data_IF_155211516085
#
_entry.id   IF_155211516085
#
_cell.length_a   1.000
_cell.length_b   1.000
_cell.length_c   1.000
_cell.angle_alpha   90.00
_cell.angle_beta   90.00
_cell.angle_gamma   90.00
#
_symmetry.space_group_name_H-M   'P 1'
#
loop_
_entity.id
_entity.type
_entity.pdbx_description
1 polymer ?
#
# COMPACT_ATOMS: atom_id res chain seq x y z
N UNK A 1 -10.62 -10.07 63.56
CA UNK A 1 -12.15 -10.79 62.64
C UNK A 1 -13.07 -8.99 62.69
N UNK A 2 -12.39 -8.51 61.56
CA UNK A 2 -13.35 -7.48 61.18
C UNK A 2 -12.99 -7.38 59.09
N UNK A 3 -14.34 -7.29 58.87
CA UNK A 3 -14.81 -7.30 57.45
C UNK A 3 -15.77 -8.68 56.75
N UNK A 4 -16.84 -8.52 57.08
CA UNK A 4 -17.80 -9.24 56.87
C UNK A 4 -19.60 -7.69 56.25
N UNK A 5 -19.59 -6.83 57.57
CA UNK A 5 -20.59 -6.78 57.80
C UNK A 5 -21.32 -5.40 56.47
N UNK A 6 -20.78 -4.81 55.89
CA UNK A 6 -20.81 -3.38 54.59
C UNK A 6 -21.15 -3.64 53.39
N UNK A 7 -21.26 -4.80 52.97
CA UNK A 7 -21.76 -5.09 51.93
C UNK A 7 -23.01 -5.26 51.90
N UNK A 8 -23.71 -6.19 53.20
CA UNK A 8 -25.19 -6.32 53.14
C UNK A 8 -25.84 -5.65 53.57
N UNK A 9 -26.09 -4.61 54.02
CA UNK A 9 -26.61 -2.88 54.43
C UNK A 9 -27.16 -2.17 52.88
N UNK A 10 -26.26 -2.61 52.23
CA UNK A 10 -26.17 -1.63 50.73
C UNK A 10 -27.14 -3.04 49.64
N UNK A 11 -27.49 -3.59 49.53
CA UNK A 11 -28.43 -4.75 49.01
C UNK A 11 -29.52 -4.85 49.30
N UNK A 12 -30.15 -4.46 51.00
CA UNK A 12 -31.35 -4.58 51.56
C UNK A 12 -31.74 -3.06 51.02
N UNK A 13 -31.17 -2.14 51.18
CA UNK A 13 -31.66 -0.38 50.76
C UNK A 13 -31.76 -0.57 49.49
N UNK A 14 -31.00 -1.43 48.46
CA UNK A 14 -31.51 -1.26 47.02
C UNK A 14 -32.76 -1.86 46.56
N UNK A 15 -33.34 -3.11 46.95
CA UNK A 15 -34.40 -4.06 46.91
C UNK A 15 -35.55 -3.75 47.57
N UNK A 16 -35.25 -2.49 48.66
CA UNK A 16 -36.86 -1.57 49.21
C UNK A 16 -37.07 -0.64 48.37
N UNK A 17 -35.55 0.06 47.65
CA UNK A 17 -36.06 1.07 46.66
C UNK A 17 -36.51 0.87 45.26
N UNK A 18 -36.09 -0.63 44.76
CA UNK A 18 -36.63 -0.88 43.43
C UNK A 18 -37.97 -1.44 43.76
N UNK A 19 -38.66 -1.89 44.81
CA UNK A 19 -39.90 -2.31 44.90
C UNK A 19 -40.60 -1.38 45.19
N UNK A 20 -40.57 -0.08 46.06
CA UNK A 20 -41.22 1.49 45.74
C UNK A 20 -41.46 1.68 44.23
N UNK A 21 -40.14 2.09 43.94
CA UNK A 21 -40.46 2.63 42.32
C UNK A 21 -41.45 1.57 41.25
N UNK A 22 -41.49 0.59 41.71
CA UNK A 22 -42.20 -0.26 40.50
C UNK A 22 -43.61 -0.27 41.73
N UNK A 23 -43.80 0.11 42.17
CA UNK A 23 -45.44 0.08 43.12
C UNK A 23 -45.76 1.60 42.61
N UNK A 24 -45.06 2.27 42.49
CA UNK A 24 -45.42 3.86 42.19
C UNK A 24 -45.51 4.04 40.18
N UNK A 25 -45.20 3.08 39.76
CA UNK A 25 -45.16 3.07 38.25
C UNK A 25 -46.77 2.38 38.25
N UNK A 26 -46.49 1.23 38.87
CA UNK A 26 -47.89 0.33 38.67
C UNK A 26 -49.18 1.45 39.27
N UNK A 27 -49.08 1.75 39.97
CA UNK A 27 -50.01 2.65 40.72
C UNK A 27 -50.68 3.62 39.44
N UNK A 28 -49.70 4.88 39.08
CA UNK A 28 -49.87 5.32 37.57
C UNK A 28 -50.47 4.92 36.66
N UNK A 29 -49.79 3.89 36.00
CA UNK A 29 -50.83 2.92 35.06
C UNK A 29 -51.74 2.69 35.37
N UNK A 30 -52.56 2.33 36.71
CA UNK A 30 -53.50 1.60 36.94
C UNK A 30 -54.48 3.16 36.81
N UNK A 31 -54.50 4.16 36.67
CA UNK A 31 -55.29 5.39 37.04
C UNK A 31 -55.41 5.94 35.79
N UNK A 32 -54.98 5.39 34.14
CA UNK A 32 -54.94 5.51 33.18
C UNK A 32 -55.17 4.46 32.29
N UNK A 33 -55.29 3.07 32.97
CA UNK A 33 -55.54 1.83 32.19
C UNK A 33 -56.48 0.90 33.08
N UNK A 34 -56.56 -0.25 32.62
CA UNK A 34 -57.17 -1.36 33.28
C UNK A 34 -56.24 -2.24 34.24
N UNK A 35 -56.10 -2.55 35.15
CA UNK A 35 -55.27 -3.15 35.51
C UNK A 35 -54.71 -4.41 35.11
N UNK A 36 -55.31 -5.31 34.00
CA UNK A 36 -55.49 -6.20 33.38
C UNK A 36 -54.45 -5.66 32.37
N UNK A 37 -54.20 -4.77 31.45
CA UNK A 37 -53.63 -4.33 30.85
C UNK A 37 -52.47 -3.59 31.28
N UNK A 38 -52.17 -3.24 32.10
CA UNK A 38 -50.93 -2.94 32.76
C UNK A 38 -49.91 -3.94 33.50
N UNK A 39 -50.81 -4.78 33.51
CA UNK A 39 -49.87 -6.58 33.94
C UNK A 39 -49.68 -7.43 32.76
N UNK A 40 -50.42 -6.85 31.45
CA UNK A 40 -50.24 -7.59 30.62
C UNK A 40 -48.74 -7.33 30.40
N UNK A 41 -48.62 -8.27 28.59
CA UNK A 41 -47.53 -7.78 27.82
C UNK A 41 -47.45 -7.63 25.97
N UNK A 42 -47.95 -6.93 26.10
CA UNK A 42 -48.57 -6.68 24.48
C UNK A 42 -47.95 -7.07 23.29
N UNK A 43 -46.39 -6.83 23.52
CA UNK A 43 -45.55 -6.74 22.06
C UNK A 43 -44.74 -8.31 22.79
N UNK A 44 -44.89 -8.87 23.66
CA UNK A 44 -44.42 -10.28 24.47
C UNK A 44 -43.07 -9.99 23.95
N UNK A 45 -42.01 -9.43 24.29
CA UNK A 45 -40.85 -8.78 24.59
C UNK A 45 -40.64 -9.34 26.12
N UNK A 46 -41.10 -9.84 26.83
CA UNK A 46 -41.29 -10.42 28.48
C UNK A 46 -41.13 -8.63 29.67
N UNK A 47 -41.53 -7.76 28.91
CA UNK A 47 -41.69 -6.59 29.83
C UNK A 47 -43.04 -6.35 29.72
N UNK A 48 -43.28 -6.09 30.97
CA UNK A 48 -44.84 -5.80 31.37
C UNK A 48 -45.31 -4.32 31.03
N UNK A 49 -46.45 -4.06 30.41
CA UNK A 49 -47.04 -2.83 30.06
C UNK A 49 -46.62 -2.15 30.91
N UNK A 50 -46.70 -1.95 31.79
CA UNK A 50 -46.54 -0.57 32.63
C UNK A 50 -45.02 -0.52 32.99
N UNK A 51 -44.33 -0.79 32.46
CA UNK A 51 -42.70 -1.03 33.24
C UNK A 51 -42.04 -0.88 31.67
N UNK A 52 -42.79 -0.90 30.43
CA UNK A 52 -42.25 -1.30 29.06
C UNK A 52 -42.35 0.10 28.61
N UNK A 53 -41.02 0.78 27.81
CA UNK A 53 -41.57 2.25 27.62
C UNK A 53 -42.08 1.99 25.89
N UNK A 54 -41.49 0.80 25.33
CA UNK A 54 -42.23 1.07 23.83
C UNK A 54 -43.46 -0.49 23.57
N UNK A 55 -44.52 -0.49 24.16
CA UNK A 55 -45.46 -1.32 24.40
C UNK A 55 -46.38 -1.84 23.07
N UNK A 56 -45.58 -1.56 22.12
CA UNK A 56 -46.38 -1.76 20.71
C UNK A 56 -45.65 -1.77 19.86
N UNK A 57 -43.51 -2.14 19.97
CA UNK A 57 -42.64 -2.35 19.63
C UNK A 57 -41.61 -2.99 20.68
N UNK A 58 -41.58 -4.82 20.21
CA UNK A 58 -40.43 -5.47 21.01
C UNK A 58 -39.50 -5.06 20.83
N UNK A 59 -38.80 -4.84 22.45
CA UNK A 59 -37.34 -4.84 22.23
C UNK A 59 -36.73 -5.54 23.38
N UNK A 60 -35.94 -5.31 24.20
CA UNK A 60 -35.00 -5.92 25.12
C UNK A 60 -34.95 -5.13 26.42
N UNK A 61 -35.56 -6.52 27.36
CA UNK A 61 -35.35 -5.83 28.49
C UNK A 61 -34.45 -4.97 29.27
N UNK A 62 -33.15 -4.70 28.76
CA UNK A 62 -32.12 -3.78 28.97
C UNK A 62 -32.58 -3.07 28.70
N UNK A 63 -33.48 -2.40 28.34
CA UNK A 63 -33.26 -1.30 27.42
C UNK A 63 -35.32 -0.71 27.42
N UNK A 64 -35.76 -1.68 28.75
CA UNK A 64 -37.22 -0.93 29.43
C UNK A 64 -38.19 -1.42 27.83
N UNK A 65 -37.83 -2.91 27.63
CA UNK A 65 -38.72 -3.38 26.46
C UNK A 65 -39.07 -2.22 25.21
N UNK A 66 -37.46 -1.35 25.23
CA UNK A 66 -37.56 -1.14 23.53
C UNK A 66 -36.52 -1.54 22.88
N UNK A 67 -36.46 -1.18 21.50
CA UNK A 67 -35.54 -1.41 20.86
C UNK A 67 -34.21 -0.83 20.59
N UNK A 68 -33.28 -1.35 20.73
CA UNK A 68 -32.04 0.18 20.88
C UNK A 68 -31.83 0.82 19.21
N UNK A 69 -31.46 1.66 19.53
CA UNK A 69 -31.19 2.85 18.18
C UNK A 69 -30.14 2.34 17.71
N UNK A 70 -29.79 2.60 16.01
CA UNK A 70 -28.54 2.73 15.45
C UNK A 70 -28.81 3.91 14.55
N UNK A 71 -27.47 5.00 15.43
CA UNK A 71 -28.09 6.15 15.26
C UNK A 71 -27.57 6.98 13.61
N UNK A 72 -26.62 6.06 13.11
CA UNK A 72 -25.95 6.46 12.04
C UNK A 72 -26.51 5.30 10.49
N UNK A 73 -27.11 4.12 11.23
CA UNK A 73 -27.26 3.40 10.34
C UNK A 73 -26.10 2.10 9.76
N UNK A 74 -25.00 1.79 10.22
CA UNK A 74 -24.09 1.10 9.84
C UNK A 74 -24.11 -0.26 10.59
N UNK A 75 -25.35 -0.59 11.48
CA UNK A 75 -25.60 -1.75 11.64
C UNK A 75 -25.43 -2.30 13.16
N UNK A 76 -24.30 -1.85 13.42
CA UNK A 76 -23.69 -1.57 14.82
C UNK A 76 -24.72 -1.17 15.73
N UNK A 77 -25.49 -1.69 16.92
CA UNK A 77 -26.45 -1.19 17.85
C UNK A 77 -25.75 0.25 18.24
N UNK A 78 -26.01 1.27 18.72
CA UNK A 78 -25.40 2.66 19.50
C UNK A 78 -24.84 2.06 20.87
N UNK A 79 -25.85 1.39 21.28
CA UNK A 79 -24.70 0.89 22.62
C UNK A 79 -23.53 -0.14 22.69
N UNK A 80 -23.51 -0.85 21.04
CA UNK A 80 -21.97 -1.51 21.10
C UNK A 80 -21.04 -0.67 20.23
N UNK A 81 -21.32 0.91 19.82
CA UNK A 81 -21.27 1.60 18.75
C UNK A 81 -20.54 2.41 19.28
N UNK A 82 -18.96 2.19 18.76
CA UNK A 82 -18.04 3.05 19.48
C UNK A 82 -18.33 4.52 19.37
N UNK A 83 -18.75 4.84 17.90
CA UNK A 83 -18.83 6.19 16.57
C UNK A 83 -20.35 6.40 16.46
N UNK A 84 -21.19 6.64 17.77
CA UNK A 84 -22.54 6.42 17.21
C UNK A 84 -23.15 7.79 16.04
N UNK A 85 -22.48 8.16 15.51
CA UNK A 85 -22.96 9.11 14.81
C UNK A 85 -21.92 10.02 13.54
N UNK A 86 -21.47 8.34 13.30
CA UNK A 86 -20.52 8.52 12.11
C UNK A 86 -20.33 6.90 11.42
N UNK A 87 -20.95 6.33 10.35
CA UNK A 87 -20.87 4.99 10.38
C UNK A 87 -19.69 4.24 9.94
N UNK A 88 -19.82 3.13 10.60
CA UNK A 88 -17.91 2.35 10.58
C UNK A 88 -18.37 1.00 10.19
N UNK A 89 -17.06 0.27 10.38
CA UNK A 89 -17.57 -1.47 10.04
C UNK A 89 -17.65 -1.87 11.45
N UNK A 90 -18.50 -3.14 11.56
CA UNK A 90 -18.86 -3.97 12.63
C UNK A 90 -17.27 -4.64 13.09
N UNK A 91 -16.02 -4.68 12.78
CA UNK A 91 -14.82 -4.96 12.80
C UNK A 91 -14.22 -3.76 13.42
N UNK A 92 -14.68 -2.72 13.76
CA UNK A 92 -14.41 -1.28 13.91
C UNK A 92 -15.23 -1.15 15.52
N UNK A 93 -16.38 -1.60 15.80
CA UNK A 93 -17.15 -1.31 16.76
C UNK A 93 -18.04 -0.43 15.87
N UNK A 94 -18.33 0.06 14.83
CA UNK A 94 -19.17 0.79 14.30
C UNK A 94 -18.46 2.56 13.92
N UNK A 95 -16.98 2.09 14.32
CA UNK A 95 -16.32 3.63 13.67
C UNK A 95 -15.56 3.38 12.45
N UNK A 96 -15.73 4.52 11.81
CA UNK A 96 -15.05 4.95 10.33
C UNK A 96 -13.48 4.14 10.42
N UNK A 97 -13.07 3.91 9.23
CA UNK A 97 -11.65 3.13 9.23
C UNK A 97 -10.80 4.52 8.84
N UNK A 98 -9.57 4.56 9.88
CA UNK A 98 -8.72 5.13 9.46
C UNK A 98 -7.51 5.10 8.37
N UNK A 99 -7.80 3.52 7.76
CA UNK A 99 -7.01 3.69 6.41
C UNK A 99 -7.78 4.95 5.35
N UNK A 100 -6.76 4.96 4.53
CA UNK A 100 -7.71 6.26 3.39
C UNK A 100 -7.53 5.26 2.50
N UNK A 101 -8.47 5.92 1.83
CA UNK A 101 -8.78 4.88 0.16
C UNK A 101 -8.36 5.82 -0.43
N UNK A 102 -7.34 4.91 -1.21
CA UNK A 102 -6.39 5.00 -2.02
C UNK A 102 -7.26 4.52 -3.36
N UNK A 103 -8.29 4.13 -3.49
CA UNK A 103 -8.65 4.07 -5.03
C UNK A 103 -8.69 4.51 -5.84
N UNK A 104 -8.83 5.73 -5.42
CA UNK A 104 -9.29 7.09 -6.32
C UNK A 104 -7.66 7.55 -7.06
N UNK A 105 -6.64 7.73 -6.27
CA UNK A 105 -5.32 7.97 -6.52
C UNK A 105 -4.41 6.63 -7.27
N UNK A 106 -4.77 5.16 -7.36
CA UNK A 106 -4.17 4.32 -7.69
C UNK A 106 -5.10 4.42 -9.20
N UNK A 107 -6.04 4.25 -9.36
CA UNK A 107 -7.20 4.46 -10.45
C UNK A 107 -5.86 5.68 -11.20
N UNK A 108 -6.24 6.75 -11.06
CA UNK A 108 -5.79 7.81 -11.83
C UNK A 108 -4.32 7.35 -12.22
N UNK A 109 -3.82 6.97 -11.00
CA UNK A 109 -1.85 6.35 -11.50
C UNK A 109 -1.81 5.73 -13.19
N UNK A 110 -2.64 4.03 -12.65
CA UNK A 110 -3.27 3.30 -13.80
C UNK A 110 -3.54 4.07 -15.16
N UNK A 111 -4.00 4.85 -14.77
CA UNK A 111 -5.19 5.21 -16.28
C UNK A 111 -3.55 6.34 -17.24
N UNK A 112 -3.08 7.24 -16.27
CA UNK A 112 -1.90 7.66 -16.67
C UNK A 112 -0.87 7.26 -16.61
N UNK A 113 -0.54 6.14 -16.25
CA UNK A 113 0.63 4.99 -16.47
C UNK A 113 0.49 4.18 -18.10
N UNK A 114 -0.57 4.00 -18.36
CA UNK A 114 -1.21 3.15 -19.39
C UNK A 114 -0.97 4.48 -20.60
N UNK A 115 -1.47 5.70 -20.35
CA UNK A 115 -0.99 6.74 -21.13
C UNK A 115 -0.03 7.03 -21.57
N UNK A 116 0.74 6.95 -20.63
CA UNK A 116 2.68 7.28 -20.79
C UNK A 116 3.07 5.86 -21.42
N UNK A 117 2.82 4.79 -21.69
CA UNK A 117 3.09 3.78 -21.96
C UNK A 117 2.76 3.84 -23.79
N UNK A 118 1.47 4.36 -23.73
CA UNK A 118 1.13 4.40 -25.00
C UNK A 118 2.24 5.64 -26.02
N UNK A 119 1.76 6.80 -25.22
CA UNK A 119 3.08 7.50 -25.93
C UNK A 119 4.37 7.96 -26.08
N UNK A 120 4.64 6.81 -25.60
CA UNK A 120 6.00 6.37 -25.83
C UNK A 120 6.06 4.66 -25.70
N UNK A 121 5.58 4.43 -27.07
CA UNK A 121 5.57 2.55 -26.85
C UNK A 121 6.54 2.31 -28.13
N UNK A 122 7.22 2.60 -28.84
CA UNK A 122 8.35 3.15 -29.50
C UNK A 122 9.39 3.34 -29.20
N UNK A 123 10.01 3.83 -27.84
CA UNK A 123 10.81 5.11 -26.98
C UNK A 123 12.20 3.56 -26.87
N UNK A 124 11.55 2.73 -26.99
CA UNK A 124 12.91 1.69 -27.02
C UNK A 124 14.05 1.16 -28.48
N UNK A 125 13.56 1.99 -29.72
CA UNK A 125 14.39 2.53 -31.16
C UNK A 125 15.33 3.62 -30.73
N UNK A 126 14.57 4.55 -29.66
CA UNK A 126 15.73 5.71 -29.37
C UNK A 126 16.58 5.31 -28.88
N UNK A 127 16.40 4.21 -27.54
CA UNK A 127 17.11 3.94 -26.36
C UNK A 127 18.39 3.14 -27.20
N UNK A 128 17.73 2.32 -28.21
CA UNK A 128 18.70 1.73 -28.78
C UNK A 128 20.41 2.28 -29.26
N UNK A 129 19.92 3.50 -29.59
CA UNK A 129 20.93 4.25 -30.09
C UNK A 129 21.82 4.68 -29.27
N UNK A 130 21.53 5.40 -28.13
CA UNK A 130 22.19 5.80 -27.26
C UNK A 130 22.85 5.24 -26.07
N UNK A 131 21.90 3.64 -25.62
CA UNK A 131 22.52 3.04 -24.59
C UNK A 131 23.88 2.64 -24.81
N UNK A 132 24.74 2.64 -25.59
CA UNK A 132 25.41 1.61 -26.20
C UNK A 132 26.90 3.27 -26.17
N UNK A 133 26.51 4.07 -26.89
CA UNK A 133 27.11 5.51 -26.49
C UNK A 133 27.48 5.93 -25.22
N UNK A 134 26.45 6.16 -25.01
CA UNK A 134 26.22 6.62 -23.09
C UNK A 134 26.93 5.57 -22.13
N UNK A 135 26.54 4.00 -22.22
CA UNK A 135 27.57 3.18 -21.60
C UNK A 135 29.23 3.53 -22.11
N UNK A 136 29.16 3.51 -23.29
CA UNK A 136 31.11 4.31 -23.57
C UNK A 136 31.33 5.28 -22.85
N UNK A 137 30.63 6.49 -23.02
CA UNK A 137 31.25 7.62 -22.20
C UNK A 137 31.47 7.65 -20.65
N UNK A 138 30.47 6.83 -20.48
CA UNK A 138 30.47 6.64 -18.60
C UNK A 138 31.50 5.18 -18.16
N UNK A 139 31.53 4.58 -19.09
CA UNK A 139 32.79 3.44 -19.16
C UNK A 139 34.18 4.34 -19.14
N UNK A 140 34.81 4.22 -20.09
CA UNK A 140 35.26 5.32 -20.43
C UNK A 140 36.16 6.45 -19.50
N UNK A 141 35.11 6.84 -18.72
CA UNK A 141 35.61 7.91 -17.65
C UNK A 141 35.87 7.14 -16.52
N UNK A 142 35.80 5.90 -16.47
CA UNK A 142 36.33 4.92 -15.49
C UNK A 142 37.81 4.81 -15.72
N UNK A 143 38.72 4.78 -15.07
CA UNK A 143 40.03 5.03 -15.45
C UNK A 143 40.22 2.96 -15.42
N UNK A 144 41.52 3.19 -16.15
CA UNK A 144 41.75 1.80 -16.74
C UNK A 144 42.20 0.44 -15.77
N UNK A 145 42.71 1.35 -14.76
CA UNK A 145 43.05 0.26 -13.81
C UNK A 145 42.00 -0.40 -12.68
N UNK A 146 41.04 0.50 -12.70
CA UNK A 146 39.98 -0.03 -12.31
C UNK A 146 38.86 -1.07 -13.35
N UNK A 147 38.70 -0.74 -14.08
CA UNK A 147 38.22 -1.17 -15.21
C UNK A 147 39.33 -2.89 -15.66
N UNK A 148 39.90 -3.03 -15.60
CA UNK A 148 41.00 -4.33 -15.19
C UNK A 148 40.89 -5.10 -13.97
N UNK A 149 40.40 -4.50 -12.91
CA UNK A 149 40.41 -4.98 -11.84
C UNK A 149 39.40 -6.66 -11.40
N UNK A 150 39.93 -7.69 -11.60
CA UNK A 150 39.45 -8.82 -10.97
C UNK A 150 38.58 -8.67 -10.30
N UNK A 151 38.46 -7.79 -9.22
CA UNK A 151 37.62 -8.04 -7.80
C UNK A 151 36.34 -7.08 -8.14
N UNK A 152 36.58 -6.06 -9.59
CA UNK A 152 35.08 -4.64 -9.79
C UNK A 152 34.16 -5.82 -10.80
N UNK A 153 33.22 -4.56 -10.68
CA UNK A 153 31.71 -5.67 -11.39
C UNK A 153 31.06 -4.11 -11.96
N UNK A 154 30.25 -4.44 -12.70
CA UNK A 154 29.15 -3.48 -13.27
C UNK A 154 28.03 -3.42 -12.21
N UNK A 155 27.67 -2.26 -11.94
CA UNK A 155 26.53 -2.31 -10.65
C UNK A 155 24.98 -1.05 -11.75
N UNK A 156 24.28 -1.68 -12.16
CA UNK A 156 23.58 -0.71 -12.71
C UNK A 156 22.09 -0.79 -11.81
N UNK A 157 22.12 0.54 -11.77
CA UNK A 157 20.53 1.42 -11.43
C UNK A 157 19.40 0.92 -11.90
N UNK A 158 18.56 -0.07 -11.56
CA UNK A 158 16.97 -0.29 -12.65
C UNK A 158 15.83 -0.12 -11.35
N UNK A 159 15.04 -0.88 -11.51
CA UNK A 159 13.75 -0.60 -11.43
C UNK A 159 13.93 -0.01 -9.02
N UNK A 160 13.63 1.12 -8.77
CA UNK A 160 12.78 1.59 -7.85
C UNK A 160 11.24 0.84 -7.20
N UNK A 161 12.09 0.35 -6.06
CA UNK A 161 10.20 -0.09 -5.02
C UNK A 161 9.94 0.96 -4.33
N UNK A 162 8.63 1.47 -4.06
CA UNK A 162 7.93 0.69 -4.35
C UNK A 162 7.49 0.70 -5.47
N UNK A 163 6.32 0.05 -6.51
CA UNK A 163 5.69 -0.37 -7.97
C UNK A 163 4.04 0.38 -7.39
N UNK A 164 3.62 0.44 -6.31
CA UNK A 164 2.21 0.84 -6.44
C UNK A 164 2.55 1.65 -4.95
N UNK A 165 1.07 2.85 -5.94
CA UNK A 165 0.32 3.27 -4.38
C UNK A 165 -0.21 1.91 -2.71
N UNK A 166 0.26 2.35 -1.58
CA UNK A 166 -0.45 1.93 -0.49
C UNK A 166 -0.15 0.24 -0.07
N UNK A 167 0.96 0.54 0.73
CA UNK A 167 1.56 -0.66 1.91
C UNK A 167 1.27 0.26 2.86
N UNK A 168 -0.19 0.28 3.39
CA UNK A 168 -0.28 0.85 4.88
C UNK A 168 -1.24 2.11 4.75
N UNK A 169 -1.52 3.31 5.69
CA UNK A 169 -2.15 4.28 5.26
C UNK A 169 -1.45 5.36 4.62
N UNK A 170 -0.69 5.33 3.22
CA UNK A 170 -0.39 6.08 3.13
C UNK A 170 -0.77 6.33 1.29
N UNK A 171 -1.33 7.33 0.67
CA UNK A 171 -2.03 7.34 -0.60
C UNK A 171 -0.59 8.31 -1.44
N UNK A 172 0.71 7.89 -1.85
CA UNK A 172 1.51 8.79 -2.28
C UNK A 172 0.98 8.26 -3.96
N UNK A 173 1.60 9.44 -4.83
CA UNK A 173 1.33 9.37 -5.77
C UNK A 173 2.52 9.02 -6.44
N UNK A 174 2.29 7.98 -6.93
CA UNK A 174 3.89 6.57 -7.77
C UNK A 174 3.76 7.07 -9.41
N UNK A 175 3.24 8.03 -9.80
CA UNK A 175 3.20 7.75 -11.35
C UNK A 175 5.02 8.23 -11.73
N UNK A 176 6.02 9.33 -11.36
CA UNK A 176 6.87 9.30 -11.13
C UNK A 176 7.60 8.65 -11.47
N UNK A 177 7.59 7.61 -10.46
CA UNK A 177 8.43 6.38 -9.93
C UNK A 177 8.36 5.14 -10.99
N UNK A 178 6.85 4.99 -11.38
CA UNK A 178 6.49 4.25 -12.32
C UNK A 178 6.89 4.53 -13.55
N UNK A 179 7.04 6.05 -14.13
CA UNK A 179 7.52 6.69 -15.18
C UNK A 179 8.77 6.16 -15.38
N UNK A 180 9.16 6.34 -14.46
CA UNK A 180 10.83 6.25 -14.28
C UNK A 180 11.56 4.53 -14.71
N UNK A 181 10.84 3.52 -14.15
CA UNK A 181 11.14 2.24 -13.88
C UNK A 181 10.57 1.80 -15.17
N UNK A 182 9.29 2.45 -15.92
CA UNK A 182 9.14 1.79 -17.48
C UNK A 182 10.12 2.58 -18.09
N UNK A 183 10.83 3.59 -18.16
CA UNK A 183 12.03 4.32 -19.37
C UNK A 183 13.65 3.42 -18.90
N UNK A 184 13.52 3.11 -17.53
CA UNK A 184 15.18 2.51 -16.81
C UNK A 184 15.63 1.06 -17.56
N UNK A 185 13.57 0.45 -17.64
CA UNK A 185 13.62 -1.02 -18.51
C UNK A 185 14.15 -1.18 -19.56
N UNK A 186 13.74 -0.46 -20.16
CA UNK A 186 13.62 0.10 -21.64
C UNK A 186 14.86 0.86 -22.34
N UNK A 187 15.64 1.46 -21.18
CA UNK A 187 17.07 1.69 -21.95
C UNK A 187 18.19 0.44 -21.11
N UNK A 188 17.77 0.01 -20.26
CA UNK A 188 18.37 -1.06 -19.99
C UNK A 188 17.74 -2.66 -20.36
N UNK A 189 17.49 -2.88 -21.92
CA UNK A 189 17.19 -3.46 -22.12
C UNK A 189 18.27 -4.52 -22.47
N UNK A 190 17.42 -5.95 -22.92
CA UNK A 190 18.42 -7.50 -23.23
C UNK A 190 19.88 -6.78 -23.79
N UNK A 191 20.09 -6.17 -25.03
CA UNK A 191 21.12 -6.01 -26.11
C UNK A 191 21.85 -4.79 -25.23
N UNK A 192 21.14 -3.86 -24.18
CA UNK A 192 22.15 -3.38 -23.76
C UNK A 192 23.24 -4.03 -23.00
N UNK A 193 22.57 -5.13 -21.91
CA UNK A 193 23.20 -5.92 -21.14
C UNK A 193 24.23 -6.67 -21.71
N UNK A 194 23.66 -7.42 -22.27
CA UNK A 194 24.51 -8.39 -23.33
C UNK A 194 25.77 -7.40 -24.16
N UNK A 195 25.43 -6.45 -24.59
CA UNK A 195 26.42 -5.83 -24.92
C UNK A 195 27.91 -5.44 -23.78
N UNK A 196 27.46 -4.94 -22.99
CA UNK A 196 27.81 -4.21 -21.85
C UNK A 196 29.16 -5.60 -21.16
N UNK A 197 28.34 -6.99 -20.90
CA UNK A 197 28.62 -8.37 -20.79
C UNK A 197 29.99 -8.64 -21.56
N UNK A 198 29.62 -8.61 -23.06
CA UNK A 198 30.64 -8.92 -23.92
C UNK A 198 31.80 -7.80 -24.24
N UNK A 199 31.25 -6.69 -24.01
CA UNK A 199 32.48 -5.25 -23.93
C UNK A 199 33.37 -5.28 -23.03
N UNK A 200 33.31 -5.65 -22.17
CA UNK A 200 34.16 -4.84 -20.63
C UNK A 200 34.24 -6.15 -19.98
N UNK A 201 33.65 -7.06 -20.29
CA UNK A 201 33.85 -8.55 -19.25
C UNK A 201 34.46 -8.46 -18.07
N UNK A 202 32.71 -7.98 -17.47
CA UNK A 202 32.46 -7.80 -15.75
C UNK A 202 31.04 -8.60 -15.52
N UNK A 203 30.84 -8.97 -14.23
CA UNK A 203 29.95 -9.53 -14.00
C UNK A 203 28.61 -8.11 -13.72
N UNK A 204 27.85 -8.13 -13.60
CA UNK A 204 26.50 -6.81 -13.57
C UNK A 204 25.90 -7.26 -12.40
N UNK A 205 25.55 -6.51 -11.69
CA UNK A 205 24.85 -6.37 -10.83
C UNK A 205 23.64 -5.62 -10.62
N UNK A 206 22.20 -6.37 -10.63
CA UNK A 206 21.32 -5.43 -10.75
C UNK A 206 20.82 -5.08 -9.66
N UNK A 207 20.51 -3.38 -9.37
CA UNK A 207 20.25 -2.56 -7.98
C UNK A 207 18.82 -3.58 -7.07
N UNK A 208 17.85 -3.55 -8.14
CA UNK A 208 16.56 -4.30 -7.59
C UNK A 208 16.96 -5.57 -7.33
N UNK A 209 15.64 -5.50 -5.89
CA UNK A 209 15.45 -7.01 -5.19
C UNK A 209 13.84 -7.31 -5.92
N UNK A 210 14.41 -8.35 -6.57
CA UNK A 210 12.76 -9.28 -7.29
C UNK A 210 12.21 -9.77 -5.92
N UNK A 211 11.26 -9.45 -5.48
CA UNK A 211 10.03 -9.88 -5.30
C UNK A 211 9.37 -10.96 -5.61
N UNK A 212 9.03 -12.51 -5.52
CA UNK A 212 7.95 -12.98 -6.05
C UNK A 212 6.15 -12.58 -6.19
N UNK A 213 6.41 -12.23 -5.21
CA UNK A 213 4.55 -11.49 -5.27
C UNK A 213 4.47 -10.27 -5.96
N UNK A 214 5.44 -9.58 -6.40
CA UNK A 214 5.33 -8.72 -7.69
C UNK A 214 5.89 -8.77 -9.15
N UNK A 215 5.88 -10.65 -9.32
CA UNK A 215 6.50 -11.04 -10.46
C UNK A 215 5.39 -10.12 -11.65
N UNK A 216 4.38 -10.58 -11.89
CA UNK A 216 2.95 -9.88 -12.30
C UNK A 216 3.74 -8.32 -12.95
N UNK A 217 4.10 -7.74 -11.80
CA UNK A 217 4.62 -5.74 -11.94
C UNK A 217 5.49 -5.64 -12.58
N UNK A 218 7.02 -7.02 -12.44
CA UNK A 218 7.59 -6.04 -12.84
C UNK A 218 7.41 -6.70 -14.40
N UNK A 219 7.06 -7.94 -14.93
CA UNK A 219 6.59 -8.47 -16.13
C UNK A 219 5.68 -7.01 -17.05
N UNK A 220 4.71 -6.40 -16.59
CA UNK A 220 3.99 -5.35 -17.04
C UNK A 220 4.95 -4.15 -17.16
N UNK A 221 6.03 -3.87 -16.23
CA UNK A 221 6.79 -3.09 -16.44
C UNK A 221 8.22 -2.90 -17.47
N UNK A 222 8.71 -3.96 -17.40
CA UNK A 222 10.45 -4.43 -18.35
C UNK A 222 9.79 -4.67 -19.40
N UNK A 223 8.90 -5.80 -19.69
CA UNK A 223 8.43 -6.53 -20.75
C UNK A 223 8.80 -8.13 -20.56
N UNK A 224 8.34 -9.56 -20.87
CA UNK A 224 8.56 -10.87 -20.89
C UNK A 224 9.82 -10.85 -21.54
N UNK A 225 10.86 -10.30 -22.26
CA UNK A 225 12.17 -10.51 -22.91
C UNK A 225 13.04 -10.59 -21.43
N UNK A 226 13.11 -9.01 -21.26
CA UNK A 226 14.24 -8.91 -20.30
C UNK A 226 14.01 -9.22 -18.91
N UNK A 227 12.71 -9.46 -18.37
CA UNK A 227 12.44 -9.99 -17.07
C UNK A 227 12.79 -11.43 -17.10
N UNK A 228 12.29 -12.19 -18.21
CA UNK A 228 12.51 -13.42 -18.12
C UNK A 228 14.57 -13.88 -18.06
N UNK A 229 15.06 -13.05 -18.76
CA UNK A 229 16.42 -12.90 -19.12
C UNK A 229 17.42 -12.93 -18.11
N UNK A 230 16.47 -11.80 -17.08
CA UNK A 230 17.19 -11.50 -15.69
C UNK A 230 16.89 -12.64 -14.36
N UNK A 231 15.92 -13.07 -14.55
CA UNK A 231 15.47 -13.94 -13.61
C UNK A 231 16.16 -15.39 -13.88
N UNK A 232 16.46 -15.17 -14.58
CA UNK A 232 17.24 -17.00 -14.59
C UNK A 232 18.62 -16.47 -13.48
N UNK A 233 18.84 -15.73 -13.64
CA UNK A 233 20.30 -15.46 -13.03
C UNK A 233 20.27 -14.86 -11.40
N UNK A 234 18.69 -14.55 -11.04
CA UNK A 234 18.01 -14.27 -9.22
C UNK A 234 18.86 -15.63 -8.26
N UNK A 235 19.69 -15.07 -7.28
CA UNK A 235 20.12 -15.41 -6.16
C UNK A 235 18.60 -15.88 -5.21
N UNK A 236 18.34 -17.23 -5.33
CA UNK A 236 17.37 -17.56 -4.39
C UNK A 236 17.34 -16.82 -2.90
N UNK A 237 18.14 -16.81 -2.54
CA UNK A 237 18.36 -16.29 -1.05
C UNK A 237 18.43 -14.62 -0.78
N UNK A 238 18.74 -14.07 -1.78
CA UNK A 238 18.91 -13.06 -1.68
C UNK A 238 17.97 -11.61 -2.74
N UNK A 239 17.52 -12.46 -3.41
CA UNK A 239 16.53 -12.06 -4.27
C UNK A 239 17.22 -10.83 -5.72
N UNK A 240 18.56 -10.99 -5.67
CA UNK A 240 19.40 -10.36 -6.49
C UNK A 240 19.66 -10.81 -7.68
N UNK A 241 20.05 -9.62 -8.93
CA UNK A 241 20.25 -10.47 -10.03
C UNK A 241 21.60 -9.90 -10.15
N UNK A 242 22.39 -11.33 -10.31
CA UNK A 242 24.12 -10.93 -10.90
C UNK A 242 24.04 -11.73 -12.22
N UNK A 243 24.05 -11.07 -13.27
CA UNK A 243 24.05 -10.97 -14.47
C UNK A 243 25.98 -11.95 -15.28
N UNK A 244 26.61 -12.62 -15.31
CA UNK A 244 27.80 -13.06 -15.09
C UNK A 244 28.59 -12.97 -16.72
N UNK A 245 29.68 -12.76 -16.17
CA UNK A 245 30.54 -12.02 -17.55
C UNK A 245 30.89 -13.62 -18.17
N UNK A 246 31.89 -13.76 -19.20
CA UNK A 246 32.47 -14.92 -19.58
C UNK A 246 33.86 -15.12 -18.40
N UNK A 247 34.38 -14.12 -17.48
CA UNK A 247 35.55 -14.30 -16.84
C UNK A 247 34.37 -13.41 -15.54
N UNK A 248 34.53 -14.21 -14.42
CA UNK A 248 34.00 -13.93 -13.25
C UNK A 248 34.58 -13.07 -12.13
N UNK A 249 33.81 -11.76 -11.87
CA UNK A 249 33.95 -10.87 -10.97
C UNK A 249 33.94 -11.33 -9.51
N UNK A 250 34.72 -11.12 -8.37
CA UNK A 250 35.13 -11.33 -6.92
C UNK A 250 33.84 -10.51 -6.00
N UNK A 251 33.07 -9.56 -6.65
CA UNK A 251 32.14 -8.49 -6.17
C UNK A 251 32.52 -8.05 -5.49
N UNK A 252 33.36 -7.47 -5.07
CA UNK A 252 33.88 -6.23 -4.28
C UNK A 252 33.70 -5.03 -4.75
N UNK A 253 34.26 -4.65 -5.63
CA UNK A 253 33.83 -2.82 -6.06
C UNK A 253 32.91 -3.09 -7.05
N UNK A 254 31.93 -1.74 -6.36
CA UNK A 254 31.08 -1.60 -7.87
C UNK A 254 31.69 -0.39 -8.20
N UNK A 255 31.32 -0.78 -10.08
CA UNK A 255 31.56 0.80 -10.95
C UNK A 255 29.91 0.91 -10.85
N UNK A 256 29.46 1.68 -10.35
CA UNK A 256 28.20 2.22 -10.58
C UNK A 256 27.76 3.14 -11.58
N UNK A 257 26.58 2.54 -12.44
CA UNK A 257 26.21 3.30 -13.96
C UNK A 257 24.82 4.00 -13.23
N UNK A 258 24.68 5.13 -13.58
CA UNK A 258 23.06 5.39 -12.88
C UNK A 258 22.44 6.38 -13.67
N UNK A 259 21.54 6.23 -14.44
CA UNK A 259 20.64 6.32 -15.28
C UNK A 259 19.37 7.73 -14.52
N UNK A 260 19.54 8.23 -14.91
CA UNK A 260 18.57 9.61 -14.13
C UNK A 260 17.65 10.27 -15.13
N UNK A 261 16.11 9.97 -15.42
CA UNK A 261 15.18 10.50 -16.48
C UNK A 261 14.86 11.98 -16.12
N UNK A 262 15.16 13.22 -16.44
CA UNK A 262 14.46 14.15 -16.64
C UNK A 262 13.54 14.25 -17.31
N UNK A 263 12.92 13.63 -18.31
CA UNK A 263 12.25 13.39 -19.32
C UNK A 263 12.81 12.41 -20.44
N UNK A 264 11.46 11.70 -20.68
CA UNK A 264 11.78 10.26 -21.91
C UNK A 264 13.12 10.67 -22.83
N UNK A 265 13.76 12.10 -23.35
CA UNK A 265 14.19 12.31 -24.26
C UNK A 265 15.38 13.35 -23.22
N UNK A 266 15.16 13.35 -22.40
CA UNK A 266 16.98 13.78 -21.67
C UNK A 266 17.09 13.13 -20.26
N UNK A 267 18.31 13.12 -20.36
CA UNK A 267 18.68 11.81 -19.01
C UNK A 267 20.28 12.50 -19.08
N UNK A 268 20.08 12.27 -17.06
CA UNK A 268 21.59 12.26 -16.60
C UNK A 268 22.28 11.48 -16.24
N UNK A 269 23.08 10.90 -16.98
CA UNK A 269 24.07 9.96 -16.34
C UNK A 269 25.02 10.20 -15.47
N UNK A 270 25.31 9.54 -14.11
CA UNK A 270 26.26 9.65 -13.41
C UNK A 270 27.10 8.47 -13.20
N UNK A 271 28.39 8.68 -13.32
CA UNK A 271 29.42 7.62 -12.34
C UNK A 271 30.12 8.47 -11.37
N UNK A 272 30.31 8.11 -10.16
CA UNK A 272 30.94 8.51 -9.15
C UNK A 272 30.23 10.54 -9.13
N UNK A 273 31.46 11.02 -9.21
CA UNK A 273 31.25 12.83 -9.37
C UNK A 273 30.72 13.08 -10.84
N UNK A 274 31.46 11.91 -11.75
CA UNK A 274 30.96 12.72 -13.30
C UNK A 274 29.36 12.58 -13.70
N UNK A 275 29.33 13.54 -13.55
CA UNK A 275 27.67 14.11 -13.68
C UNK A 275 27.78 14.13 -15.87
N UNK A 276 27.28 13.94 -16.77
CA UNK A 276 27.03 14.59 -18.03
C UNK A 276 25.22 14.09 -18.25
N UNK A 277 25.03 15.33 -19.23
CA UNK A 277 23.43 15.19 -19.57
C UNK A 277 23.22 15.04 -21.31
N UNK A 278 22.38 14.27 -21.02
CA UNK A 278 22.30 14.34 -23.23
C UNK A 278 20.80 14.15 -22.78
N UNK A 279 20.29 14.83 -24.75
CA UNK A 279 19.09 15.09 -24.63
C UNK A 279 18.78 14.77 -26.17
N UNK A 280 17.99 13.97 -26.13
CA UNK A 280 17.34 13.22 -27.79
C UNK A 280 17.04 14.74 -28.54
N UNK A 281 17.72 15.52 -29.57
CA UNK A 281 16.40 15.95 -30.60
C UNK A 281 17.42 15.70 -32.37
N UNK A 282 16.52 15.89 -33.11
CA UNK A 282 16.94 16.17 -34.39
C UNK A 282 17.05 14.47 -34.53
N UNK A 283 16.58 13.73 -34.46
CA UNK A 283 17.15 11.92 -34.10
C UNK A 283 18.34 11.70 -33.83
N UNK A 284 19.02 12.68 -33.28
CA UNK A 284 20.06 12.20 -32.20
C UNK A 284 20.48 12.53 -30.81
N UNK A 285 21.30 12.00 -30.14
CA UNK A 285 21.35 12.48 -28.96
C UNK A 285 22.45 13.32 -28.66
N UNK A 286 22.20 14.67 -27.82
CA UNK A 286 23.12 15.05 -28.19
C UNK A 286 23.71 15.81 -26.29
N UNK A 287 25.18 16.01 -26.71
CA UNK A 287 25.68 16.33 -24.89
C UNK A 287 25.41 17.04 -24.65
N UNK A 288 24.49 17.75 -23.55
CA UNK A 288 24.44 18.91 -23.07
C UNK A 288 25.94 19.48 -22.43
N UNK A 289 25.63 20.81 -22.72
CA UNK A 289 27.03 21.60 -22.11
C UNK A 289 26.40 22.02 -20.81
N UNK A 290 27.00 21.57 -20.31
CA UNK A 290 26.68 22.33 -18.40
C UNK A 290 27.06 24.10 -18.26
#
# INVERSE_FOLDING_TARGET
MKKVFVVLLFSVTYFQAQNTENNELLQKCSKEFDSKICLSDKDQDGTAFYLDHCPEVYGSQDNNGCPWPDSDGDGVLDKEDACPTLAGLPELNGCPSNKKDCTKIAKRNRIRFEQFKTDYEHIDNIYSLINMQVIHDVINSVSKKELAGSQNYIYLKFIKTPIYCGTGNTCYDTFSEDSYNFLISKFWNRTAIEYILKKYQKDIVISTVFLPDLDHEYRTMMGSDLFDYLIQYIDPKTRKVTVPAKERSTLMNAIPIVVNFITPYKIELSHTKNTKVYEYRNNQWELQKK
#
